data_IF_301368234233
#
_entry.id   IF_301368234233
#
_cell.length_a   1.000
_cell.length_b   1.000
_cell.length_c   1.000
_cell.angle_alpha   90.00
_cell.angle_beta   90.00
_cell.angle_gamma   90.00
#
_symmetry.space_group_name_H-M   'P 1'
#
loop_
_entity.id
_entity.type
_entity.pdbx_description
1 polymer ?
#
# COMPACT_ATOMS: atom_id res chain seq x y z
N UNK A 1 17.51 71.97 -56.18
CA UNK A 1 17.62 70.87 -55.89
C UNK A 1 17.59 71.05 -54.27
N UNK A 2 17.37 71.47 -53.51
CA UNK A 2 17.33 71.77 -51.55
C UNK A 2 16.38 71.70 -51.12
N UNK A 3 14.83 71.34 -51.83
CA UNK A 3 13.68 70.84 -50.91
C UNK A 3 12.78 69.25 -51.16
N UNK A 4 13.83 68.14 -51.37
CA UNK A 4 13.75 67.02 -51.41
C UNK A 4 14.40 66.28 -50.29
N UNK A 5 15.73 66.49 -49.18
CA UNK A 5 16.61 66.44 -48.69
C UNK A 5 16.01 66.68 -47.36
N UNK A 6 15.29 67.65 -47.15
CA UNK A 6 14.46 68.64 -45.80
C UNK A 6 13.22 67.36 -45.33
N UNK A 7 12.98 66.50 -46.09
CA UNK A 7 11.48 65.84 -45.63
C UNK A 7 11.96 64.41 -45.56
N UNK A 8 13.10 64.15 -45.23
CA UNK A 8 13.49 62.43 -44.67
C UNK A 8 14.22 62.29 -43.85
N UNK A 9 14.92 63.58 -43.37
CA UNK A 9 15.15 63.83 -41.74
C UNK A 9 14.15 63.55 -40.87
N UNK A 10 13.13 64.20 -41.25
CA UNK A 10 12.24 65.04 -40.33
C UNK A 10 11.04 63.32 -40.02
N UNK A 11 11.07 62.77 -41.06
CA UNK A 11 10.89 61.57 -40.87
C UNK A 11 11.32 60.23 -39.89
N UNK A 12 13.08 60.22 -39.69
CA UNK A 12 13.51 59.14 -39.52
C UNK A 12 13.73 59.23 -38.10
N UNK A 13 13.36 61.17 -37.79
CA UNK A 13 13.52 61.35 -36.09
C UNK A 13 12.35 60.81 -35.22
N UNK A 14 10.94 61.25 -35.93
CA UNK A 14 9.96 60.83 -35.39
C UNK A 14 8.87 59.15 -35.87
N UNK A 15 9.86 58.28 -36.19
CA UNK A 15 10.25 56.98 -36.29
C UNK A 15 10.88 56.05 -35.14
N UNK A 16 12.06 57.11 -34.88
CA UNK A 16 12.53 56.58 -33.62
C UNK A 16 11.97 56.93 -31.92
N UNK A 17 11.69 58.12 -31.89
CA UNK A 17 10.61 58.42 -30.75
C UNK A 17 9.68 57.45 -30.82
N UNK A 18 9.24 57.23 -31.54
CA UNK A 18 7.81 56.55 -31.26
C UNK A 18 8.07 55.28 -31.01
N UNK A 19 9.07 54.37 -31.30
CA UNK A 19 9.81 53.22 -30.99
C UNK A 19 10.05 53.32 -29.46
N UNK A 20 11.00 54.72 -28.86
CA UNK A 20 11.19 54.70 -27.38
C UNK A 20 10.26 54.94 -26.61
N UNK A 21 9.03 55.65 -27.13
CA UNK A 21 8.01 55.59 -26.41
C UNK A 21 7.28 53.97 -25.87
N UNK A 22 7.09 53.01 -27.26
CA UNK A 22 6.19 51.50 -27.09
C UNK A 22 7.31 50.93 -26.66
N UNK A 23 8.26 51.31 -26.44
CA UNK A 23 9.56 50.42 -24.96
C UNK A 23 9.14 51.03 -23.58
N UNK A 24 8.93 51.62 -23.58
CA UNK A 24 8.72 52.07 -21.53
C UNK A 24 7.21 51.87 -21.06
N UNK A 25 6.43 51.26 -21.58
CA UNK A 25 5.17 51.32 -21.25
C UNK A 25 4.97 49.68 -21.32
N UNK A 26 5.89 48.65 -21.55
CA UNK A 26 5.62 47.35 -21.89
C UNK A 26 6.44 47.07 -20.20
N UNK A 27 7.07 47.17 -19.50
CA UNK A 27 7.42 47.03 -18.35
C UNK A 27 6.71 46.88 -17.03
N UNK A 28 5.73 46.88 -17.04
CA UNK A 28 5.10 46.99 -16.17
C UNK A 28 3.71 45.75 -15.92
N UNK A 29 3.44 45.35 -16.88
CA UNK A 29 2.54 44.62 -17.15
C UNK A 29 2.27 42.91 -16.88
N UNK A 30 3.61 42.72 -16.82
CA UNK A 30 3.96 41.10 -17.44
C UNK A 30 4.26 39.92 -16.09
N UNK A 31 3.71 40.49 -14.52
CA UNK A 31 4.13 40.03 -13.79
C UNK A 31 3.12 38.97 -13.13
N UNK A 32 1.58 39.80 -13.79
CA UNK A 32 0.49 38.79 -13.04
C UNK A 32 -0.19 37.83 -14.48
N UNK A 33 0.13 37.91 -15.49
CA UNK A 33 -0.15 37.23 -16.72
C UNK A 33 1.23 36.44 -16.61
N UNK A 34 2.14 36.16 -16.38
CA UNK A 34 3.04 35.00 -16.15
C UNK A 34 2.60 34.31 -15.14
N UNK A 35 2.26 34.85 -13.89
CA UNK A 35 1.59 33.99 -12.73
C UNK A 35 0.41 33.88 -12.69
N UNK A 36 -0.82 34.01 -13.46
CA UNK A 36 -1.87 33.34 -14.07
C UNK A 36 -1.68 32.40 -15.12
N UNK A 37 -0.84 32.49 -15.83
CA UNK A 37 -0.61 31.17 -17.04
C UNK A 37 0.48 30.16 -15.93
N UNK A 38 1.28 30.73 -15.48
CA UNK A 38 1.96 29.99 -14.48
C UNK A 38 1.29 29.08 -13.47
N UNK A 39 0.15 29.71 -13.07
CA UNK A 39 -0.93 29.24 -11.81
C UNK A 39 -2.35 28.16 -12.43
N UNK A 40 -2.11 28.92 -13.96
CA UNK A 40 -2.84 27.81 -14.66
C UNK A 40 -2.48 26.57 -14.99
N UNK A 41 -1.37 26.64 -15.30
CA UNK A 41 -0.53 25.52 -15.70
C UNK A 41 -0.16 24.73 -14.56
N UNK A 42 -0.04 25.19 -13.17
CA UNK A 42 0.00 24.40 -11.78
C UNK A 42 -1.25 23.77 -11.26
N UNK A 43 -2.52 24.73 -11.56
CA UNK A 43 -3.73 24.32 -11.49
C UNK A 43 -4.18 23.00 -12.10
N UNK A 44 -3.84 23.03 -13.39
CA UNK A 44 -4.05 21.95 -14.35
C UNK A 44 -3.37 20.83 -14.31
N UNK A 45 -1.64 20.89 -13.61
CA UNK A 45 -0.99 19.72 -13.26
C UNK A 45 -1.77 19.28 -12.09
N UNK A 46 -2.09 20.00 -11.26
CA UNK A 46 -2.70 19.46 -9.21
C UNK A 46 -4.12 19.07 -9.92
N UNK A 47 -4.96 19.01 -10.96
CA UNK A 47 -6.05 18.31 -10.89
C UNK A 47 -6.36 17.27 -11.92
N UNK A 48 -5.47 16.30 -11.86
CA UNK A 48 -5.44 15.10 -12.20
C UNK A 48 -5.44 14.31 -10.82
N UNK A 49 -7.12 14.40 -10.52
CA UNK A 49 -7.36 13.27 -9.53
C UNK A 49 -6.73 11.83 -9.69
N UNK A 50 -6.13 11.77 -8.74
CA UNK A 50 -5.58 10.56 -8.99
C UNK A 50 -6.87 9.33 -8.67
N UNK A 51 -7.16 8.86 -9.89
CA UNK A 51 -8.20 7.68 -9.47
C UNK A 51 -8.19 6.62 -8.44
N UNK A 52 -8.93 6.94 -7.55
CA UNK A 52 -8.63 5.81 -6.42
C UNK A 52 -8.84 4.94 -6.70
N UNK A 53 -8.06 4.04 -6.73
CA UNK A 53 -8.11 2.76 -7.04
C UNK A 53 -8.05 1.80 -5.77
N UNK A 54 -9.54 1.04 -6.18
CA UNK A 54 -10.29 -0.01 -5.09
C UNK A 54 -9.10 -0.85 -4.30
N UNK A 55 -9.13 -0.86 -2.76
CA UNK A 55 -8.52 -1.62 -2.39
C UNK A 55 -9.26 -2.68 -1.53
N UNK A 56 -8.64 -4.30 -1.49
CA UNK A 56 -9.84 -5.10 -1.11
C UNK A 56 -8.42 -5.70 0.32
N UNK A 57 -9.11 -5.70 1.46
CA UNK A 57 -8.17 -5.77 2.59
C UNK A 57 -9.07 -7.31 3.56
N UNK A 58 -8.04 -7.95 4.18
CA UNK A 58 -8.60 -9.17 4.99
C UNK A 58 -8.16 -8.88 6.34
N UNK A 59 -9.10 -8.99 6.99
CA UNK A 59 -8.66 -9.19 8.90
C UNK A 59 -9.21 -10.48 9.79
N UNK A 60 -7.98 -11.02 10.17
CA UNK A 60 -7.84 -12.32 10.41
C UNK A 60 -7.40 -12.53 12.10
N UNK A 61 -7.52 -13.93 12.81
CA UNK A 61 -7.67 -13.32 13.97
C UNK A 61 -6.42 -13.92 14.33
N UNK A 62 -5.43 -12.98 15.17
CA UNK A 62 -4.12 -13.46 15.44
C UNK A 62 -4.10 -15.15 16.91
N UNK A 63 -5.16 -15.26 17.04
CA UNK A 63 -5.57 -16.22 18.31
C UNK A 63 -5.61 -17.75 17.30
N UNK A 64 -5.41 -17.54 16.06
CA UNK A 64 -5.38 -19.01 15.37
C UNK A 64 -3.80 -19.39 15.05
N UNK A 65 -2.72 -18.68 15.48
CA UNK A 65 -1.58 -18.86 15.65
C UNK A 65 -1.26 -20.15 16.83
N UNK A 66 -2.03 -19.46 18.11
CA UNK A 66 -2.02 -20.40 19.73
C UNK A 66 -2.53 -21.57 19.21
N UNK A 67 -3.44 -21.81 18.42
CA UNK A 67 -3.71 -23.70 17.96
C UNK A 67 -2.78 -24.35 17.20
N UNK A 68 -1.41 -23.75 16.74
CA UNK A 68 -0.36 -24.31 16.26
C UNK A 68 0.34 -25.23 17.46
N UNK A 69 0.26 -26.60 17.16
CA UNK A 69 1.35 -27.36 17.94
C UNK A 69 2.97 -27.27 17.83
N UNK A 70 2.87 -26.55 17.33
CA UNK A 70 4.31 -26.07 17.28
C UNK A 70 4.75 -24.77 16.88
N UNK A 71 5.93 -24.19 16.48
CA UNK A 71 6.54 -22.98 16.18
C UNK A 71 6.99 -23.07 14.50
N UNK A 72 7.05 -24.14 14.20
CA UNK A 72 7.16 -24.52 13.20
C UNK A 72 5.97 -24.74 12.02
N UNK A 73 4.34 -25.35 12.59
CA UNK A 73 3.52 -25.41 12.29
C UNK A 73 2.63 -24.02 12.21
N UNK A 74 3.22 -23.33 13.36
CA UNK A 74 2.49 -21.86 13.50
C UNK A 74 3.31 -20.60 11.81
N UNK A 75 4.67 -21.01 11.58
CA UNK A 75 5.15 -20.62 10.84
C UNK A 75 4.99 -20.84 9.49
N UNK A 76 4.24 -21.94 9.39
CA UNK A 76 4.03 -22.75 7.81
C UNK A 76 2.40 -22.07 7.92
N UNK A 77 1.60 -21.66 8.85
CA UNK A 77 0.50 -21.54 8.89
C UNK A 77 0.16 -19.95 8.62
N UNK A 78 1.58 -19.25 9.52
CA UNK A 78 1.39 -17.61 9.08
C UNK A 78 1.96 -17.76 7.01
N UNK A 79 2.43 -18.56 6.79
CA UNK A 79 3.34 -18.28 5.50
C UNK A 79 2.03 -18.64 4.21
N UNK A 80 0.92 -19.55 5.22
CA UNK A 80 -0.27 -20.02 3.80
C UNK A 80 -1.07 -18.56 3.92
N UNK A 81 -1.18 -17.58 4.59
CA UNK A 81 -2.09 -16.68 4.86
C UNK A 81 -1.00 -15.96 4.14
N UNK A 82 0.28 -15.52 4.20
CA UNK A 82 0.81 -14.60 3.15
C UNK A 82 0.52 -14.92 1.97
N UNK A 83 0.85 -16.33 1.53
CA UNK A 83 0.38 -16.62 0.19
C UNK A 83 -0.58 -16.77 0.04
N UNK A 84 -1.83 -16.60 0.36
CA UNK A 84 -3.28 -16.26 -0.14
C UNK A 84 -3.52 -14.83 -0.55
N UNK A 85 -3.08 -14.21 0.73
CA UNK A 85 -2.56 -12.29 0.49
C UNK A 85 -2.16 -11.96 -1.06
N UNK A 86 -1.06 -12.44 -1.41
CA UNK A 86 -0.06 -12.36 -2.53
C UNK A 86 -0.85 -12.77 -3.60
N UNK A 87 -1.76 -14.39 -3.50
CA UNK A 87 -2.19 -14.97 -5.13
C UNK A 87 -3.24 -13.99 -5.17
N UNK A 88 -4.19 -13.60 -4.23
CA UNK A 88 -5.66 -12.88 -4.50
C UNK A 88 -5.26 -11.47 -4.76
N UNK A 89 -3.77 -10.61 -4.32
CA UNK A 89 -3.81 -9.30 -4.99
C UNK A 89 -4.27 -8.74 -3.37
N UNK A 90 -4.69 -9.40 -2.35
CA UNK A 90 -4.23 -8.59 -1.06
C UNK A 90 -3.85 -7.17 -1.22
N UNK A 91 -4.83 -5.96 -0.37
CA UNK A 91 -3.79 -4.71 0.01
C UNK A 91 -3.18 -4.33 0.87
N UNK A 92 -4.38 -4.91 2.39
CA UNK A 92 -4.13 -5.01 3.50
C UNK A 92 -4.72 -6.17 4.31
N UNK A 93 -3.63 -7.24 5.07
CA UNK A 93 -3.76 -7.64 6.36
C UNK A 93 -3.93 -7.27 7.46
N UNK A 94 -5.04 -7.36 8.17
CA UNK A 94 -5.48 -6.68 9.40
C UNK A 94 -5.29 -7.98 10.35
N UNK A 95 -4.35 -8.29 11.61
CA UNK A 95 -4.22 -9.14 12.42
C UNK A 95 -4.64 -8.41 13.61
N UNK A 96 -6.22 -8.94 14.03
CA UNK A 96 -6.37 -8.60 15.20
C UNK A 96 -6.39 -9.64 16.44
N UNK A 97 -6.65 -9.23 17.66
CA UNK A 97 -6.29 -9.71 19.14
C UNK A 97 -7.64 -9.55 19.78
N UNK A 98 -8.12 -10.10 20.71
CA UNK A 98 -8.94 -9.80 21.22
C UNK A 98 -8.58 -9.35 22.62
N UNK A 99 -7.79 -8.65 22.78
CA UNK A 99 -7.02 -7.71 23.77
C UNK A 99 -7.87 -6.30 24.19
N UNK A 100 -8.26 -6.49 25.75
CA UNK A 100 -9.25 -5.07 25.90
C UNK A 100 -8.61 -3.84 26.35
N UNK A 101 -6.82 -3.95 26.03
CA UNK A 101 -6.36 -2.80 26.34
C UNK A 101 -5.78 -2.33 24.55
N UNK A 102 -5.45 -1.07 24.30
CA UNK A 102 -5.22 -0.61 23.06
C UNK A 102 -3.58 -0.49 23.09
N UNK A 103 -3.14 -1.65 23.11
CA UNK A 103 -1.46 -2.05 22.46
C UNK A 103 -1.69 -1.33 21.32
N UNK A 104 -0.25 -0.26 21.13
CA UNK A 104 -0.09 0.15 19.99
C UNK A 104 0.33 -1.15 18.68
N UNK A 105 0.49 -0.86 17.62
CA UNK A 105 1.31 -1.86 16.37
C UNK A 105 2.84 -1.75 16.70
N UNK A 106 3.29 -0.13 17.40
CA UNK A 106 4.40 0.25 17.63
C UNK A 106 5.33 -0.88 18.97
N UNK A 107 4.16 -0.44 19.80
CA UNK A 107 4.65 -1.25 20.87
C UNK A 107 4.73 -2.93 20.72
N UNK A 108 3.90 -3.49 19.80
CA UNK A 108 3.94 -5.18 19.77
C UNK A 108 5.63 -5.33 19.73
N UNK A 109 6.10 -4.57 18.22
CA UNK A 109 7.42 -5.17 18.06
C UNK A 109 8.11 -4.77 18.60
N UNK A 110 8.14 -3.57 19.38
CA UNK A 110 9.36 -3.04 20.19
C UNK A 110 9.04 -3.95 21.85
N UNK A 111 8.42 -4.87 22.24
CA UNK A 111 7.98 -5.38 23.39
C UNK A 111 8.61 -6.77 24.06
N UNK A 112 8.98 -7.65 22.74
CA UNK A 112 9.31 -8.53 22.98
C UNK A 112 10.79 -9.47 22.75
N UNK A 113 11.98 -8.23 22.61
CA UNK A 113 13.44 -8.90 22.85
C UNK A 113 13.84 -9.82 23.91
N UNK A 114 12.18 -10.57 24.98
CA UNK A 114 12.16 -11.48 25.80
C UNK A 114 11.70 -12.68 24.50
N UNK A 115 12.80 -13.46 24.62
CA UNK A 115 12.44 -14.53 23.53
C UNK A 115 11.38 -15.50 24.37
N UNK A 116 10.81 -15.39 25.21
CA UNK A 116 9.98 -16.20 25.84
C UNK A 116 8.28 -16.25 25.73
N UNK A 117 7.70 -15.33 25.27
CA UNK A 117 5.87 -15.27 25.32
C UNK A 117 4.98 -14.18 23.96
N UNK A 118 6.02 -14.48 23.22
CA UNK A 118 4.98 -13.52 22.10
C UNK A 118 3.80 -14.05 21.84
N UNK A 119 3.14 -12.65 22.00
CA UNK A 119 1.39 -13.37 21.36
C UNK A 119 1.32 -13.41 20.03
N UNK A 120 0.03 -14.78 20.09
CA UNK A 120 -0.20 -15.15 18.43
C UNK A 120 -0.30 -14.34 16.90
N UNK A 121 -1.03 -12.92 17.40
CA UNK A 121 -0.94 -12.17 16.61
C UNK A 121 0.46 -11.06 16.39
N UNK A 122 1.33 -10.96 17.41
CA UNK A 122 2.84 -10.21 16.73
C UNK A 122 3.27 -11.10 16.29
N UNK A 123 3.20 -12.35 16.73
CA UNK A 123 4.10 -13.48 15.80
C UNK A 123 3.32 -13.28 14.35
N UNK A 124 2.22 -13.46 14.24
CA UNK A 124 1.80 -13.51 12.57
C UNK A 124 2.23 -12.27 11.80
N UNK A 125 2.27 -11.17 12.70
CA UNK A 125 2.28 -10.12 11.99
C UNK A 125 4.17 -9.85 11.54
N UNK A 126 5.00 -10.43 12.20
CA UNK A 126 6.40 -10.32 12.07
C UNK A 126 6.70 -11.27 11.32
N UNK A 127 6.14 -12.53 10.84
CA UNK A 127 5.92 -13.88 9.86
C UNK A 127 5.78 -12.29 8.34
N UNK A 128 4.26 -12.19 8.55
CA UNK A 128 3.65 -11.73 7.39
C UNK A 128 4.33 -10.36 6.86
N UNK A 129 4.84 -9.54 7.84
CA UNK A 129 5.95 -8.23 7.56
C UNK A 129 7.43 -8.99 6.83
N UNK A 130 7.66 -9.59 7.19
CA UNK A 130 9.21 -10.74 6.94
C UNK A 130 8.72 -11.24 5.59
N UNK A 131 7.84 -11.84 4.93
CA UNK A 131 7.42 -12.83 4.12
C UNK A 131 7.34 -11.31 2.92
N UNK A 132 6.95 -10.42 3.30
CA UNK A 132 6.17 -9.51 2.18
C UNK A 132 7.90 -8.71 1.73
N UNK A 133 8.54 -8.47 2.63
CA UNK A 133 9.35 -8.05 2.80
C UNK A 133 10.51 -8.78 1.30
N UNK A 134 11.19 -8.37 0.27
CA UNK A 134 11.80 -8.54 -0.83
C UNK A 134 13.50 -8.94 0.12
N UNK A 135 13.49 -10.26 -0.25
CA UNK A 135 14.38 -10.79 -0.05
C UNK A 135 16.08 -10.20 0.51
N UNK A 136 16.28 -9.64 -0.82
CA UNK A 136 17.81 -8.72 -0.29
C UNK A 136 17.29 -7.46 0.71
N UNK A 137 16.66 -7.00 0.97
CA UNK A 137 16.26 -6.09 2.04
C UNK A 137 16.02 -6.88 3.47
N UNK A 138 15.56 -8.14 3.58
CA UNK A 138 15.26 -8.89 4.94
C UNK A 138 16.76 -8.55 6.41
N UNK A 139 17.57 -8.87 5.71
CA UNK A 139 18.73 -9.08 6.53
C UNK A 139 19.27 -6.98 7.22
N UNK A 140 18.74 -6.16 6.08
CA UNK A 140 18.98 -4.76 6.72
C UNK A 140 17.20 -4.56 7.65
N UNK A 141 16.31 -4.99 7.38
CA UNK A 141 15.36 -3.93 8.08
C UNK A 141 15.33 -5.47 9.26
N UNK A 142 15.17 -6.73 9.40
CA UNK A 142 14.90 -7.78 10.13
C UNK A 142 16.18 -8.13 11.16
N UNK A 143 15.90 -8.07 12.63
CA UNK A 143 17.07 -8.10 13.48
C UNK A 143 16.91 -9.61 13.32
N UNK A 144 17.58 -10.94 13.72
CA UNK A 144 17.56 -12.00 14.33
C UNK A 144 16.76 -12.04 15.35
N UNK A 145 15.12 -12.69 15.26
CA UNK A 145 14.01 -13.60 16.21
C UNK A 145 14.14 -14.80 16.52
N UNK A 146 13.38 -15.20 17.24
CA UNK A 146 13.03 -16.66 17.34
C UNK A 146 12.12 -16.93 16.50
N UNK A 147 11.28 -15.71 16.52
CA UNK A 147 9.93 -16.64 15.73
C UNK A 147 10.19 -16.02 13.96
N UNK A 148 11.15 -15.83 13.81
CA UNK A 148 12.12 -16.02 12.30
C UNK A 148 12.56 -17.27 11.85
N UNK A 149 12.86 -18.28 13.00
CA UNK A 149 13.55 -19.41 12.89
C UNK A 149 13.74 -20.09 11.88
N UNK A 150 12.10 -20.46 11.66
CA UNK A 150 11.45 -21.20 10.39
C UNK A 150 11.44 -20.94 9.29
N UNK A 151 11.41 -19.72 8.76
CA UNK A 151 11.43 -18.88 7.95
C UNK A 151 11.24 -19.04 6.59
N UNK A 152 12.90 -19.86 6.53
CA UNK A 152 13.24 -20.64 5.66
C UNK A 152 13.10 -21.98 5.08
N UNK A 153 11.49 -22.77 6.07
CA UNK A 153 11.48 -23.74 5.17
C UNK A 153 9.73 -23.18 4.65
N UNK A 154 9.73 -21.66 4.65
CA UNK A 154 7.98 -21.44 3.82
C UNK A 154 8.71 -21.66 1.93
N UNK A 155 7.51 -21.89 1.76
CA UNK A 155 7.42 -21.42 -0.15
C UNK A 155 7.71 -20.08 -0.71
N UNK A 156 8.55 -19.65 -1.10
CA UNK A 156 8.76 -18.03 -1.45
C UNK A 156 6.87 -17.25 -1.76
N UNK A 157 6.70 -16.28 -1.62
CA UNK A 157 6.14 -15.36 -2.08
C UNK A 157 6.15 -15.25 -3.54
N UNK A 158 7.04 -14.76 -4.14
CA UNK A 158 7.27 -14.31 -5.18
C UNK A 158 6.76 -13.37 -6.39
N UNK A 159 5.99 -12.78 -5.28
CA UNK A 159 5.46 -11.33 -5.75
C UNK A 159 5.87 -10.26 -6.70
N UNK A 160 5.68 -9.18 -7.77
CA UNK A 160 6.48 -8.61 -8.52
C UNK A 160 7.73 -7.47 -7.79
N UNK A 161 7.27 -6.98 -6.60
CA UNK A 161 8.16 -6.50 -6.07
C UNK A 161 9.56 -7.60 -5.48
N UNK A 162 9.18 -8.91 -5.59
CA UNK A 162 9.99 -9.87 -5.23
C UNK A 162 11.64 -9.80 -5.97
N UNK A 163 12.13 -8.96 -6.85
CA UNK A 163 12.46 -8.58 -7.69
C UNK A 163 14.09 -9.61 -8.31
N UNK A 164 14.62 -10.39 -9.08
CA UNK A 164 15.92 -10.69 -8.35
C UNK A 164 17.27 -9.69 -8.94
N UNK A 165 18.20 -10.33 -8.81
CA UNK A 165 19.22 -8.69 -8.51
C UNK A 165 19.73 -8.74 -9.90
N UNK A 166 19.71 -9.55 -10.91
CA UNK A 166 20.03 -9.15 -12.62
C UNK A 166 18.26 -8.71 -13.24
N UNK A 167 17.23 -8.36 -12.72
CA UNK A 167 16.38 -8.18 -13.13
C UNK A 167 16.08 -6.22 -13.26
N UNK A 168 15.48 -6.34 -14.44
CA UNK A 168 15.22 -5.06 -14.29
C UNK A 168 13.30 -4.64 -14.29
N UNK A 169 13.24 -3.56 -13.49
CA UNK A 169 11.72 -3.29 -13.51
C UNK A 169 11.33 -1.78 -13.30
N UNK A 170 10.56 -0.90 -13.43
CA UNK A 170 9.88 0.29 -13.71
C UNK A 170 10.39 1.01 -11.71
N UNK A 171 9.65 0.13 -10.93
CA UNK A 171 9.88 0.54 -9.36
C UNK A 171 10.86 -0.96 -9.28
N UNK A 172 11.12 -0.18 -7.92
CA UNK A 172 12.01 -1.36 -7.15
C UNK A 172 12.03 -0.89 -5.48
N UNK A 173 11.97 -1.46 -4.37
CA UNK A 173 11.54 -1.48 -2.94
C UNK A 173 13.30 -0.80 -2.73
N UNK A 174 13.61 -0.26 -1.96
CA UNK A 174 14.73 -0.14 -1.35
C UNK A 174 15.08 0.39 0.40
N UNK A 175 16.47 0.41 0.95
CA UNK A 175 16.15 0.59 1.88
C UNK A 175 17.18 2.08 2.28
N UNK A 176 17.24 2.65 2.89
CA UNK A 176 18.03 3.97 3.09
C UNK A 176 19.05 3.39 3.58
N UNK A 177 20.88 3.49 3.42
CA UNK A 177 21.59 3.40 3.91
C UNK A 177 22.13 4.74 5.06
N UNK A 178 23.33 4.01 5.91
CA UNK A 178 24.09 4.76 6.87
C UNK A 178 24.90 5.94 5.93
N UNK A 179 25.17 5.22 5.18
CA UNK A 179 26.62 5.71 3.67
C UNK A 179 26.30 7.37 3.50
N UNK A 180 26.30 8.28 3.04
CA UNK A 180 26.08 9.36 2.79
C UNK A 180 27.29 9.27 1.51
N UNK A 181 26.16 9.70 0.09
CA UNK A 181 26.99 10.02 -1.17
C UNK A 181 28.36 10.58 -0.98
N UNK A 182 29.52 10.16 -1.37
CA UNK A 182 30.71 11.13 -1.18
C UNK A 182 30.62 12.71 -1.60
N UNK A 183 29.66 13.25 -2.27
CA UNK A 183 29.52 14.49 -2.90
C UNK A 183 28.20 15.40 -2.31
N UNK A 184 27.78 14.86 -0.72
CA UNK A 184 27.21 15.29 0.10
C UNK A 184 25.85 16.38 -0.16
N UNK A 185 25.25 16.09 -1.31
CA UNK A 185 23.67 16.57 -1.80
C UNK A 185 22.32 15.11 -1.45
N UNK A 186 22.96 13.91 -1.43
CA UNK A 186 22.19 12.64 -1.84
C UNK A 186 22.41 11.69 -0.67
N UNK A 187 21.64 10.87 -0.39
CA UNK A 187 21.28 9.39 0.02
C UNK A 187 21.39 8.29 -0.60
N UNK A 188 22.57 7.74 -0.08
CA UNK A 188 22.38 5.77 -0.77
C UNK A 188 21.27 4.97 -0.24
N UNK A 189 20.69 4.35 -1.38
CA UNK A 189 19.34 3.48 -1.20
C UNK A 189 20.23 2.32 -1.78
N UNK A 190 19.88 1.10 -1.31
CA UNK A 190 20.14 -0.30 -1.58
C UNK A 190 18.79 -0.70 -2.49
N UNK A 191 18.74 -1.25 -3.59
CA UNK A 191 17.28 -1.61 -4.41
C UNK A 191 17.78 -3.09 -4.82
N UNK A 192 18.73 -3.70 -4.36
CA UNK A 192 19.24 -5.23 -4.35
C UNK A 192 19.89 -5.48 -5.84
N UNK A 193 20.25 -4.24 -6.33
CA UNK A 193 21.26 -4.35 -7.52
C UNK A 193 22.56 -4.46 -7.29
N UNK A 194 23.44 -4.99 -8.57
CA UNK A 194 24.64 -4.61 -7.70
C UNK A 194 25.27 -3.29 -7.68
N UNK A 195 24.68 -2.06 -7.53
CA UNK A 195 25.18 -0.32 -7.22
C UNK A 195 23.98 0.21 -6.40
N UNK A 196 24.07 0.81 -5.67
CA UNK A 196 23.47 0.87 -4.70
C UNK A 196 23.15 2.62 -5.69
N UNK A 197 21.19 3.00 -5.54
CA UNK A 197 21.00 4.35 -6.28
C UNK A 197 20.89 5.39 -5.45
N UNK A 198 21.83 6.67 -5.64
CA UNK A 198 21.30 7.76 -4.94
C UNK A 198 20.05 8.48 -5.70
N UNK A 199 19.55 9.23 -4.14
CA UNK A 199 18.49 9.84 -4.10
C UNK A 199 18.45 11.27 -3.46
N UNK A 200 17.95 11.90 -4.42
CA UNK A 200 17.97 13.55 -3.81
C UNK A 200 17.28 13.74 -2.63
N UNK A 201 16.60 13.56 -1.94
CA UNK A 201 16.02 13.15 -0.27
C UNK A 201 16.91 13.03 0.43
N UNK A 202 17.01 13.20 2.13
CA UNK A 202 17.61 13.11 3.05
C UNK A 202 16.39 12.29 3.82
N UNK A 203 16.86 10.82 3.55
CA UNK A 203 16.01 10.19 4.71
C UNK A 203 16.78 9.69 5.84
N UNK A 204 15.97 8.71 6.87
CA UNK A 204 16.85 8.63 7.73
C UNK A 204 16.98 6.64 7.35
N UNK A 205 18.28 6.44 8.03
CA UNK A 205 19.27 5.29 7.61
C UNK A 205 18.08 4.17 8.24
N UNK A 206 17.82 3.05 6.98
CA UNK A 206 17.05 2.16 7.50
C UNK A 206 15.60 2.20 7.16
N UNK A 207 15.35 2.99 6.55
CA UNK A 207 13.83 3.41 5.97
C UNK A 207 13.50 2.68 4.57
N UNK A 208 12.54 1.80 4.63
CA UNK A 208 12.21 1.26 3.66
C UNK A 208 11.37 2.60 2.38
N UNK A 209 11.79 2.07 1.25
CA UNK A 209 11.40 3.17 0.32
C UNK A 209 11.20 2.44 -0.90
N UNK A 210 9.85 3.16 -1.53
CA UNK A 210 9.64 2.45 -3.28
C UNK A 210 10.49 3.63 -4.07
N UNK A 211 11.61 3.37 -4.97
CA UNK A 211 12.42 3.85 -6.02
C UNK A 211 11.93 3.80 -7.45
N UNK A 212 11.44 4.91 -8.16
CA UNK A 212 11.00 5.01 -9.77
C UNK A 212 12.25 5.04 -9.80
N UNK A 213 12.71 3.59 -10.76
CA UNK A 213 13.79 3.43 -11.67
C UNK A 213 13.71 3.70 -13.15
N UNK A 214 12.33 3.55 -14.08
CA UNK A 214 11.79 4.57 -15.03
C UNK A 214 13.18 3.34 -16.31
N UNK A 215 13.06 3.75 -16.93
CA UNK A 215 13.60 2.97 -18.71
C UNK A 215 15.16 2.94 -18.52
N UNK A 216 15.96 4.01 -17.61
CA UNK A 216 17.78 4.67 -17.97
C UNK A 216 17.64 3.00 -17.04
N UNK A 217 18.96 1.99 -17.72
CA UNK A 217 19.57 0.99 -16.99
C UNK A 217 20.72 1.17 -16.47
N UNK A 218 21.27 2.16 -17.33
CA UNK A 218 22.60 2.76 -16.49
C UNK A 218 22.60 3.34 -15.15
N UNK A 219 23.77 2.80 -14.23
CA UNK A 219 23.80 2.98 -13.32
C UNK A 219 24.82 4.05 -12.61
N UNK A 220 25.76 4.21 -13.94
CA UNK A 220 26.91 4.64 -13.66
C UNK A 220 27.08 6.18 -14.03
N UNK A 221 26.11 6.32 -14.19
CA UNK A 221 25.15 7.75 -14.21
C UNK A 221 24.78 8.54 -12.93
N UNK A 222 25.98 9.50 -11.97
CA UNK A 222 25.15 9.57 -11.13
C UNK A 222 23.96 10.81 -11.05
N UNK A 223 23.13 10.03 -12.16
CA UNK A 223 21.84 10.42 -11.62
C UNK A 223 20.72 10.50 -10.74
N UNK A 224 20.31 11.37 -9.76
CA UNK A 224 19.46 10.76 -8.58
C UNK A 224 18.16 10.03 -9.28
N UNK A 225 17.65 8.96 -8.86
CA UNK A 225 16.50 8.73 -8.43
C UNK A 225 15.12 9.17 -7.71
N UNK A 226 13.91 8.67 -8.45
CA UNK A 226 13.32 9.45 -7.19
C UNK A 226 12.95 8.48 -6.50
N UNK A 227 12.28 8.65 -5.14
CA UNK A 227 11.68 8.19 -4.20
C UNK A 227 9.95 8.19 -4.09
N UNK A 228 9.27 7.63 -4.55
CA UNK A 228 7.79 7.68 -5.07
C UNK A 228 6.69 7.00 -3.78
N UNK A 229 5.58 7.08 -3.38
CA UNK A 229 4.39 6.06 -2.86
C UNK A 229 4.40 4.82 -3.14
N UNK A 230 4.13 3.99 -1.74
CA UNK A 230 4.59 3.07 -2.32
C UNK A 230 3.39 2.43 -3.09
N UNK A 231 1.96 3.04 -3.24
CA UNK A 231 0.75 2.56 -4.02
C UNK A 231 1.48 3.16 -5.74
N UNK A 232 2.16 3.79 -6.22
CA UNK A 232 2.48 4.46 -7.04
C UNK A 232 3.02 3.48 -8.22
N UNK A 233 3.05 2.01 -7.73
CA UNK A 233 3.45 1.09 -8.59
C UNK A 233 2.04 0.46 -8.97
N UNK A 234 1.59 0.13 -8.35
CA UNK A 234 -0.09 0.00 -8.45
C UNK A 234 -0.66 1.06 -9.25
N UNK A 235 -0.90 2.30 -8.61
CA UNK A 235 -1.38 3.34 -9.30
C UNK A 235 -1.25 3.58 -10.97
N UNK A 236 -0.56 3.48 -11.03
CA UNK A 236 0.35 4.13 -12.58
C UNK A 236 0.79 3.06 -13.30
N UNK A 237 0.94 1.33 -13.28
CA UNK A 237 1.21 0.30 -13.40
C UNK A 237 0.42 -0.61 -13.49
N UNK A 238 -0.41 -0.87 -12.63
CA UNK A 238 -1.37 -1.22 -12.31
C UNK A 238 -0.80 -3.17 -11.85
N UNK A 239 0.25 -2.58 -11.16
CA UNK A 239 1.72 -3.89 -10.65
C UNK A 239 1.08 -4.11 -9.07
N UNK A 240 0.48 -5.33 -8.97
CA UNK A 240 0.59 -6.12 -7.63
C UNK A 240 1.74 -5.19 -6.35
N UNK A 241 1.93 -5.07 -5.37
CA UNK A 241 2.97 -4.42 -4.88
C UNK A 241 3.71 -4.79 -3.30
N UNK A 242 2.52 -6.09 -3.23
CA UNK A 242 2.77 -6.83 -1.74
C UNK A 242 1.49 -6.16 -1.06
N UNK A 243 0.99 -6.28 0.44
CA UNK A 243 0.38 -6.56 1.42
C UNK A 243 1.23 -5.51 2.04
N UNK A 244 -0.08 -4.58 3.05
CA UNK A 244 0.22 -3.85 4.17
C UNK A 244 0.06 -4.80 5.12
N UNK A 245 0.86 -4.65 6.67
CA UNK A 245 0.27 -5.62 7.74
C UNK A 245 0.16 -4.50 8.90
N UNK A 246 -1.17 -4.85 9.41
CA UNK A 246 -1.17 -3.83 10.40
C UNK A 246 -2.11 -4.91 11.43
N UNK A 247 -2.35 -3.85 13.02
CA UNK A 247 -2.07 -4.26 14.23
C UNK A 247 -3.70 -3.58 14.59
N UNK A 248 -4.60 -4.56 14.98
CA UNK A 248 -5.71 -4.21 16.08
C UNK A 248 -6.00 -5.08 16.97
N UNK A 249 -6.00 -4.41 17.88
CA UNK A 249 -6.02 -4.76 19.47
C UNK A 249 -7.70 -5.74 19.50
N UNK A 250 -8.79 -5.60 18.97
CA UNK A 250 -10.18 -5.96 18.74
C UNK A 250 -10.67 -5.87 17.59
N UNK A 251 -11.82 -6.21 17.24
CA UNK A 251 -12.45 -6.29 16.00
C UNK A 251 -12.92 -4.77 15.77
N UNK A 252 -13.39 -4.11 16.72
CA UNK A 252 -13.85 -2.86 16.52
C UNK A 252 -12.92 -1.58 16.01
N UNK A 253 -11.59 -2.02 16.91
CA UNK A 253 -10.36 -1.50 16.25
C UNK A 253 -9.71 -1.67 14.66
N UNK A 254 -9.98 -2.60 14.38
CA UNK A 254 -9.92 -3.15 12.63
C UNK A 254 -10.80 -1.96 12.13
N UNK A 255 -12.13 -1.55 12.32
CA UNK A 255 -12.62 -0.54 11.38
C UNK A 255 -12.39 0.99 12.00
N UNK A 256 -12.22 0.88 13.41
CA UNK A 256 -11.50 2.48 13.84
C UNK A 256 -10.51 2.91 13.33
N UNK A 257 -9.64 2.05 12.93
CA UNK A 257 -7.97 2.22 13.16
C UNK A 257 -7.95 2.13 11.45
N UNK A 258 -8.77 2.46 10.53
CA UNK A 258 -8.76 2.38 9.15
C UNK A 258 -7.53 3.12 8.73
N UNK A 259 -6.22 3.02 7.80
CA UNK A 259 -5.92 3.80 7.26
C UNK A 259 -6.51 4.88 6.00
N UNK A 260 -7.37 3.93 5.33
CA UNK A 260 -7.92 4.65 4.75
C UNK A 260 -8.89 5.80 4.91
N UNK A 261 -8.81 6.83 4.57
CA UNK A 261 -10.13 8.04 4.00
C UNK A 261 -11.33 7.49 4.11
N UNK A 262 -12.01 7.80 5.09
CA UNK A 262 -13.77 6.99 4.21
C UNK A 262 -13.62 6.07 5.22
N UNK A 263 -12.95 5.16 5.74
CA UNK A 263 -12.65 3.92 6.36
C UNK A 263 -13.02 2.97 4.92
N UNK A 264 -13.42 1.31 5.50
CA UNK A 264 -13.95 0.20 4.58
C UNK A 264 -15.79 1.03 4.43
N UNK A 265 -15.49 0.81 3.22
CA UNK A 265 -16.83 0.97 3.16
C UNK A 265 -18.13 0.07 2.46
N UNK A 266 -17.64 -0.91 2.35
CA UNK A 266 -18.08 -2.38 2.35
C UNK A 266 -17.55 -3.11 3.34
N UNK A 267 -18.15 -3.99 4.05
CA UNK A 267 -17.69 -5.09 5.46
C UNK A 267 -17.70 -6.71 5.17
N UNK A 268 -17.86 -7.58 4.97
CA UNK A 268 -18.05 -8.64 4.56
C UNK A 268 -17.55 -9.50 5.54
N UNK A 269 -18.22 -10.47 6.97
CA UNK A 269 -17.91 -11.45 7.54
C UNK A 269 -17.60 -12.66 6.62
N UNK A 270 -17.22 -13.72 7.17
CA UNK A 270 -17.36 -15.09 6.48
C UNK A 270 -17.59 -15.90 7.87
N UNK A 271 -18.70 -16.86 8.14
CA UNK A 271 -18.73 -17.86 8.58
C UNK A 271 -19.82 -19.03 8.39
N UNK A 272 -19.85 -20.34 8.63
CA UNK A 272 -20.72 -21.13 8.55
C UNK A 272 -21.97 -21.38 8.69
N UNK A 273 -22.40 -20.24 9.37
CA UNK A 273 -23.57 -19.69 10.15
C UNK A 273 -24.14 -18.31 8.62
N UNK A 274 -23.37 -18.29 7.99
CA UNK A 274 -24.00 -16.55 7.07
C UNK A 274 -24.79 -17.30 6.17
N UNK A 275 -25.02 -16.68 5.24
CA UNK A 275 -25.90 -16.79 4.30
C UNK A 275 -25.60 -17.24 2.91
N UNK A 276 -26.27 -18.80 2.42
CA UNK A 276 -25.16 -18.82 1.28
C UNK A 276 -25.33 -17.71 0.36
N UNK A 277 -24.63 -17.80 -0.64
CA UNK A 277 -25.17 -17.12 -2.00
C UNK A 277 -24.11 -17.71 -2.31
N UNK A 278 -24.31 -18.24 -4.41
CA UNK A 278 -23.58 -18.33 -5.24
C UNK A 278 -22.62 -17.26 -5.45
N UNK A 279 -21.35 -17.90 -6.14
CA UNK A 279 -20.24 -16.68 -6.32
C UNK A 279 -20.90 -16.00 -7.72
N UNK A 280 -21.62 -17.05 -8.10
CA UNK A 280 -21.65 -15.87 -9.83
C UNK A 280 -23.05 -15.08 -9.55
N UNK A 281 -23.56 -15.36 -8.03
CA UNK A 281 -24.99 -14.73 -8.26
C UNK A 281 -24.37 -13.33 -7.10
N UNK A 282 -23.74 -13.37 -6.10
CA UNK A 282 -23.32 -12.40 -5.61
C UNK A 282 -22.89 -11.19 -6.35
N UNK A 283 -23.86 -10.31 -6.12
CA UNK A 283 -23.48 -8.72 -6.42
C UNK A 283 -22.74 -7.74 -5.27
N UNK A 284 -21.60 -7.55 -5.25
CA UNK A 284 -21.02 -6.15 -4.53
C UNK A 284 -21.30 -5.04 -5.00
N UNK A 285 -21.73 -4.38 -4.12
CA UNK A 285 -21.88 -2.68 -4.25
C UNK A 285 -20.49 -2.10 -5.34
N UNK A 286 -20.51 -0.92 -5.31
CA UNK A 286 -19.51 -0.59 -6.00
C UNK A 286 -18.75 0.09 -4.61
N UNK A 287 -17.10 -0.25 -4.04
CA UNK A 287 -16.62 -0.05 -3.57
C UNK A 287 -15.34 0.60 -3.32
N UNK A 288 -14.96 1.80 -2.80
CA UNK A 288 -13.03 1.81 -2.43
C UNK A 288 -12.08 1.29 -1.65
N UNK A 289 -12.99 0.74 -0.58
CA UNK A 289 -12.09 -0.37 0.08
C UNK A 289 -12.93 -0.93 0.93
N UNK A 290 -12.91 -2.63 0.23
CA UNK A 290 -13.41 -3.92 0.59
C UNK A 290 -12.97 -4.16 2.16
N UNK A 291 -12.98 -5.17 3.36
CA UNK A 291 -12.49 -5.79 4.05
C UNK A 291 -13.25 -7.10 4.31
N UNK A 292 -12.83 -7.94 4.35
CA UNK A 292 -13.07 -9.45 4.22
C UNK A 292 -12.82 -10.00 5.50
N UNK A 293 -13.57 -9.59 6.58
CA UNK A 293 -12.87 -10.26 8.27
C UNK A 293 -13.21 -12.39 8.28
N UNK A 294 -12.27 -12.90 8.31
CA UNK A 294 -12.19 -14.16 9.47
C UNK A 294 -12.12 -14.16 10.73
N UNK A 295 -13.01 -15.30 11.22
CA UNK A 295 -12.77 -15.41 13.12
C UNK A 295 -11.52 -16.20 13.35
N UNK A 296 -11.68 -16.52 14.58
CA UNK A 296 -10.90 -17.79 15.03
C UNK A 296 -11.35 -18.85 14.71
N UNK A 297 -10.87 -19.55 15.80
CA UNK A 297 -11.57 -20.88 16.17
C UNK A 297 -13.16 -21.42 16.78
N UNK A 298 -13.03 -20.00 17.01
CA UNK A 298 -14.84 -19.77 17.72
C UNK A 298 -15.69 -18.58 16.87
N UNK A 299 -14.98 -18.32 15.66
CA UNK A 299 -15.59 -17.73 14.51
C UNK A 299 -15.56 -15.96 14.65
N UNK A 300 -16.41 -15.27 14.16
CA UNK A 300 -15.99 -13.88 14.68
C UNK A 300 -17.27 -12.94 15.45
N UNK A 301 -18.43 -14.58 15.52
CA UNK A 301 -19.08 -14.15 17.22
C UNK A 301 -18.65 -13.91 18.04
N UNK A 302 -17.76 -14.76 18.30
CA UNK A 302 -16.78 -14.47 19.77
C UNK A 302 -16.04 -13.29 19.92
N UNK A 303 -15.38 -13.22 18.82
CA UNK A 303 -15.02 -11.42 18.60
C UNK A 303 -15.69 -10.60 18.84
N UNK A 304 -16.63 -10.50 18.49
CA UNK A 304 -17.86 -9.48 18.81
C UNK A 304 -18.36 -9.48 20.23
N UNK A 305 -18.43 -10.44 20.52
CA UNK A 305 -18.90 -10.35 22.27
C UNK A 305 -17.75 -10.35 22.91
N UNK A 306 -16.71 -10.42 22.67
CA UNK A 306 -15.66 -10.11 23.67
C UNK A 306 -15.04 -8.66 23.39
N UNK A 307 -15.90 -7.81 22.21
CA UNK A 307 -15.37 -6.44 21.90
C UNK A 307 -16.53 -5.92 22.53
N UNK A 308 -15.80 -4.75 23.92
CA UNK A 308 -16.88 -4.33 24.90
C UNK A 308 -17.43 -2.81 24.01
N UNK A 309 -16.39 -2.37 22.70
CA UNK A 309 -17.53 -1.43 21.87
C UNK A 309 -18.22 -2.09 21.03
N UNK A 310 -18.62 -3.23 20.82
CA UNK A 310 -19.66 -3.95 19.74
C UNK A 310 -20.62 -4.91 21.24
N UNK A 311 -19.96 -4.90 22.20
CA UNK A 311 -20.94 -5.70 23.24
C UNK A 311 -22.52 -5.73 23.05
N UNK A 312 -22.93 -6.94 23.07
CA UNK A 312 -24.88 -6.38 22.56
C UNK A 312 -25.23 -6.28 20.90
N UNK A 313 -24.11 -6.24 20.25
CA UNK A 313 -24.42 -5.84 18.50
C UNK A 313 -24.59 -7.27 18.02
N UNK A 314 -25.47 -7.67 17.22
CA UNK A 314 -25.09 -8.76 16.00
C UNK A 314 -24.23 -8.34 15.18
N UNK A 315 -23.88 -9.83 14.74
CA UNK A 315 -22.98 -9.89 13.12
C UNK A 315 -23.56 -9.02 12.42
N UNK A 316 -24.79 -9.02 12.07
CA UNK A 316 -25.54 -7.88 10.67
C UNK A 316 -25.73 -7.21 11.01
N UNK A 317 -25.49 -6.88 12.34
CA UNK A 317 -25.41 -4.78 12.81
C UNK A 317 -24.00 -4.57 12.59
N UNK A 318 -23.29 -5.46 12.30
CA UNK A 318 -21.24 -5.09 12.15
C UNK A 318 -21.01 -5.48 11.12
N UNK A 319 -21.29 -6.48 10.30
CA UNK A 319 -21.15 -6.52 8.49
C UNK A 319 -22.02 -5.95 8.02
N UNK A 320 -21.64 -5.79 6.51
CA UNK A 320 -22.96 -5.23 5.28
C UNK A 320 -23.34 -6.91 5.16
N UNK A 321 -22.28 -7.58 5.22
CA UNK A 321 -23.23 -9.00 4.20
C UNK A 321 -22.27 -9.67 5.45
N UNK A 322 -23.02 -11.06 5.22
CA UNK A 322 -22.20 -12.18 6.43
C UNK A 322 -22.62 -13.30 5.72
N UNK A 323 -21.44 -14.30 5.34
CA UNK A 323 -21.81 -15.05 4.28
C UNK A 323 -20.84 -16.73 4.60
N UNK A 324 -22.05 -17.37 4.40
CA UNK A 324 -21.29 -18.71 4.13
C UNK A 324 -20.80 -19.58 2.56
N UNK A 325 -19.40 -19.41 2.76
CA UNK A 325 -18.63 -18.93 1.60
C UNK A 325 -18.79 -20.69 0.83
N UNK A 326 -18.77 -21.76 1.34
CA UNK A 326 -18.77 -22.90 1.58
C UNK A 326 -19.87 -24.10 1.93
N UNK A 327 -20.69 -24.23 1.60
CA UNK A 327 -22.12 -24.77 2.28
C UNK A 327 -22.02 -26.10 1.73
N UNK A 328 -22.59 -27.14 2.61
CA UNK A 328 -22.00 -28.58 2.55
C UNK A 328 -20.88 -29.31 2.90
N UNK A 329 -19.52 -28.45 3.56
CA UNK A 329 -18.84 -28.58 3.61
C UNK A 329 -18.21 -29.86 4.30
N UNK A 330 -17.85 -30.90 4.29
CA UNK A 330 -17.78 -32.23 4.45
C UNK A 330 -16.58 -32.59 5.71
N UNK A 331 -16.26 -31.18 5.82
CA UNK A 331 -15.68 -31.29 7.51
C UNK A 331 -16.16 -30.56 8.29
N UNK A 332 -16.06 -30.94 9.78
CA UNK A 332 -17.37 -30.20 10.64
C UNK A 332 -16.31 -28.41 10.79
N UNK A 333 -15.39 -28.67 10.39
CA UNK A 333 -14.56 -26.98 10.89
C UNK A 333 -13.94 -26.86 9.32
N UNK A 334 -13.44 -25.61 9.04
CA UNK A 334 -12.95 -25.35 8.05
C UNK A 334 -11.84 -24.34 8.52
N UNK A 335 -10.79 -24.88 8.87
CA UNK A 335 -9.38 -23.57 9.56
C UNK A 335 -9.75 -22.26 8.90
N UNK A 336 -8.87 -21.46 9.69
CA UNK A 336 -8.84 -20.08 8.80
C UNK A 336 -7.92 -19.59 7.86
N UNK A 337 -6.84 -20.67 7.64
CA UNK A 337 -6.21 -20.69 6.51
C UNK A 337 -6.40 -21.09 5.47
N UNK A 338 -7.60 -22.20 5.63
CA UNK A 338 -8.17 -22.74 4.78
C UNK A 338 -9.45 -21.77 4.16
N UNK A 339 -10.07 -21.30 5.06
CA UNK A 339 -11.47 -20.53 4.68
C UNK A 339 -10.97 -19.25 3.87
N UNK A 340 -9.04 -18.31 4.30
CA UNK A 340 -9.28 -17.81 3.21
C UNK A 340 -8.84 -18.09 1.82
N UNK A 341 -8.30 -19.33 1.59
CA UNK A 341 -8.31 -19.12 0.21
C UNK A 341 -9.52 -19.86 -0.60
N UNK A 342 -10.60 -20.53 0.18
CA UNK A 342 -11.58 -20.69 -0.26
C UNK A 342 -12.33 -19.52 -0.60
N UNK A 343 -12.57 -18.57 0.24
CA UNK A 343 -13.19 -16.90 0.55
C UNK A 343 -12.68 -16.05 -0.82
N UNK A 344 -11.84 -15.66 -0.56
CA UNK A 344 -10.40 -15.31 -1.83
C UNK A 344 -11.03 -15.72 -2.92
N UNK A 345 -10.98 -16.85 -3.49
CA UNK A 345 -11.79 -17.54 -4.46
C UNK A 345 -12.83 -17.06 -4.95
N UNK A 346 -13.68 -17.89 -4.03
CA UNK A 346 -14.86 -17.28 -3.94
C UNK A 346 -15.75 -15.87 -4.39
N UNK A 347 -14.56 -15.22 -3.84
CA UNK A 347 -15.23 -13.45 -4.27
C UNK A 347 -14.28 -12.71 -5.16
N UNK A 348 -13.41 -13.44 -6.33
CA UNK A 348 -12.50 -13.24 -6.84
C UNK A 348 -13.48 -12.73 -8.37
N UNK A 349 -14.90 -13.27 -8.41
CA UNK A 349 -15.30 -12.73 -9.59
C UNK A 349 -16.51 -11.80 -9.22
N UNK A 350 -17.18 -11.42 -8.08
CA UNK A 350 -17.86 -10.84 -7.41
C UNK A 350 -17.25 -9.19 -7.48
N UNK A 351 -15.89 -9.71 -6.90
CA UNK A 351 -14.74 -7.92 -6.70
C UNK A 351 -14.14 -7.99 -8.30
N UNK A 352 -14.03 -8.69 -9.02
CA UNK A 352 -13.74 -7.77 -10.23
C UNK A 352 -14.77 -7.95 -11.22
N UNK A 353 -15.86 -7.98 -10.91
CA UNK A 353 -17.58 -7.17 -11.56
C UNK A 353 -17.74 -5.86 -11.15
N UNK A 354 -17.33 -5.98 -9.53
CA UNK A 354 -17.32 -4.48 -8.77
C UNK A 354 -16.66 -3.33 -9.14
N UNK A 355 -15.42 -3.75 -9.80
CA UNK A 355 -14.07 -2.90 -9.93
C UNK A 355 -14.40 -2.47 -11.61
N UNK A 356 -14.79 -3.58 -12.01
CA UNK A 356 -15.25 -2.85 -13.86
C UNK A 356 -16.46 -1.88 -13.48
N UNK A 357 -17.71 -1.82 -12.51
CA UNK A 357 -18.26 -0.89 -12.77
C UNK A 357 -17.78 0.45 -11.84
N UNK A 358 -16.84 0.32 -10.99
CA UNK A 358 -15.83 1.71 -10.54
C UNK A 358 -15.54 1.86 -11.34
N UNK A 359 -14.87 1.71 -12.74
CA UNK A 359 -13.96 2.04 -13.76
C UNK A 359 -14.55 2.92 -14.53
N UNK A 360 -15.67 2.63 -14.74
CA UNK A 360 -17.25 3.19 -15.65
C UNK A 360 -17.84 4.18 -14.90
N UNK A 361 -17.66 4.09 -13.86
CA UNK A 361 -18.04 5.75 -12.96
C UNK A 361 -17.24 6.73 -12.56
N UNK A 362 -16.06 6.08 -12.60
CA UNK A 362 -14.82 7.00 -12.26
C UNK A 362 -14.30 7.45 -14.00
#
# INVERSE_FOLDING_TARGET
>A
MAKKKKKREESEQNAENQKAETEVELVNGDSHEKKRKKKKSEKEKNNLESKEIPTVSIAVSGSIIDNAQSLELATRLAGQIARAATIFRIDEVVVFDNKSTSVNDSNIMTADNSNENEGGAAFLIRILRYLETPQYLRKSLFPKHNSLRFVGLLPPLDAPHHLRKHEWAPYREGVILKEQAPNSAGTLVDVGLSKNVLIDQILEPGTRVTVAMGTNRHLDADLPRQVVSSSKPRESAGMYWGYKVRYASNISSVFKDCPYKGGYDHLIGTSEHGLFVKSSELTLPSFRHLLIAFGGLAGLEESIEEDNNLKGKNVHEVFDSYLNICPHQGSRTIRTEEAIFISLQYFQEPINCALQRFEHQS
#
